data_IF_464525101275
#
_entry.id   IF_464525101275
#
_cell.length_a   1.000
_cell.length_b   1.000
_cell.length_c   1.000
_cell.angle_alpha   90.00
_cell.angle_beta   90.00
_cell.angle_gamma   90.00
#
_symmetry.space_group_name_H-M   'P 1'
#
loop_
_entity.id
_entity.type
_entity.pdbx_description
1 polymer ?
#
# COMPACT_ATOMS: atom_id res chain seq x y z
N UNK A 1 73.48 -0.98 -2.93
CA UNK A 1 72.64 -1.35 -3.69
C UNK A 1 71.65 -1.73 -2.40
N UNK A 2 71.04 -0.34 -1.79
CA UNK A 2 69.77 -0.18 -2.54
C UNK A 2 68.32 -1.20 -2.10
N UNK A 3 67.62 -0.60 -1.17
CA UNK A 3 66.28 -1.28 -0.45
C UNK A 3 65.63 -1.48 -1.30
N UNK A 4 64.55 -2.13 -0.88
CA UNK A 4 63.09 -2.41 -0.02
C UNK A 4 62.24 -3.53 -0.36
N UNK A 5 61.54 -4.00 0.74
CA UNK A 5 60.23 -4.87 0.78
C UNK A 5 58.75 -3.75 0.75
N UNK A 6 58.24 -4.14 -0.32
CA UNK A 6 56.57 -3.52 -0.61
C UNK A 6 55.49 -3.94 0.71
N UNK A 7 55.21 -3.96 1.61
CA UNK A 7 54.23 -3.66 1.93
C UNK A 7 53.37 -3.31 2.49
N UNK A 8 51.82 -3.70 1.98
CA UNK A 8 50.65 -2.81 1.93
C UNK A 8 49.84 -4.00 2.30
N UNK A 9 49.70 -3.75 3.40
CA UNK A 9 48.24 -4.47 4.42
C UNK A 9 47.57 -2.81 3.84
N UNK A 10 46.25 -3.33 3.54
CA UNK A 10 45.33 -2.50 3.03
C UNK A 10 43.99 -3.31 4.05
N UNK A 11 44.28 -2.84 5.26
CA UNK A 11 43.04 -2.99 6.28
C UNK A 11 42.49 -1.75 6.42
N UNK A 12 41.47 -0.97 5.92
CA UNK A 12 40.65 -0.21 6.03
C UNK A 12 39.03 -0.48 6.83
N UNK A 13 39.52 -0.57 8.13
CA UNK A 13 38.53 -1.39 8.82
C UNK A 13 37.66 0.05 9.09
N UNK A 14 36.18 0.80 8.28
CA UNK A 14 35.46 1.67 8.71
C UNK A 14 34.82 1.38 9.78
N UNK A 15 35.49 1.59 11.02
CA UNK A 15 34.26 1.52 12.29
C UNK A 15 32.99 2.82 12.09
N UNK A 16 31.87 2.75 11.52
CA UNK A 16 30.61 3.28 12.16
C UNK A 16 30.71 3.22 13.20
N UNK A 17 30.99 4.49 13.90
CA UNK A 17 30.71 4.65 15.42
C UNK A 17 28.94 5.32 15.42
N UNK A 18 28.33 4.65 15.19
CA UNK A 18 26.80 5.19 15.56
C UNK A 18 27.00 5.13 17.37
N UNK A 19 26.87 6.80 16.97
CA UNK A 19 26.18 7.19 17.95
C UNK A 19 25.19 7.53 18.43
N UNK A 20 24.97 6.44 19.13
CA UNK A 20 23.20 6.51 19.84
C UNK A 20 23.11 7.04 21.42
N UNK A 21 23.18 8.50 21.62
CA UNK A 21 22.89 9.15 22.20
C UNK A 21 21.55 8.90 23.05
N UNK A 22 21.47 7.74 24.33
CA UNK A 22 20.78 7.33 24.73
C UNK A 22 20.31 8.65 25.66
N UNK A 23 19.94 9.32 25.57
CA UNK A 23 18.88 10.78 26.42
C UNK A 23 18.47 9.59 27.37
N UNK A 24 19.23 9.50 28.44
CA UNK A 24 17.93 8.99 29.58
C UNK A 24 17.54 10.01 30.07
N UNK A 25 16.34 9.67 29.83
CA UNK A 25 14.96 10.58 30.12
C UNK A 25 14.80 10.55 31.71
N UNK A 26 15.03 11.88 33.00
CA UNK A 26 15.27 11.48 33.83
C UNK A 26 13.68 11.09 34.68
N UNK A 27 13.21 9.69 35.44
CA UNK A 27 12.38 9.27 36.09
C UNK A 27 11.87 10.85 37.37
N UNK A 28 10.87 11.53 37.10
CA UNK A 28 10.52 12.24 37.80
C UNK A 28 9.12 11.88 38.15
N UNK A 29 9.21 10.87 39.66
CA UNK A 29 8.15 10.36 40.15
C UNK A 29 7.51 11.49 40.49
N UNK A 30 6.45 12.10 39.98
CA UNK A 30 5.70 13.13 40.96
C UNK A 30 4.73 12.83 41.76
N UNK A 31 4.55 12.42 42.64
CA UNK A 31 3.66 11.82 43.87
C UNK A 31 2.49 13.05 44.10
N UNK A 32 1.80 12.56 42.67
CA UNK A 32 0.02 13.70 42.80
C UNK A 32 -0.88 12.63 43.04
N UNK A 33 -0.91 13.29 44.60
CA UNK A 33 -2.31 12.90 45.75
C UNK A 33 -3.58 13.08 44.89
N UNK A 34 -3.68 12.30 44.73
CA UNK A 34 -5.46 12.35 44.46
C UNK A 34 -6.20 12.33 45.50
N UNK A 35 -7.02 13.67 45.23
CA UNK A 35 -7.79 14.23 46.39
C UNK A 35 -8.80 13.79 45.81
N UNK A 36 -9.36 12.59 46.38
CA UNK A 36 -11.03 12.30 46.04
C UNK A 36 -11.99 13.38 46.27
N UNK A 37 -12.62 13.59 45.22
CA UNK A 37 -13.50 14.49 45.20
C UNK A 37 -15.32 14.04 46.31
N UNK A 38 -15.50 14.96 46.93
CA UNK A 38 -16.42 14.77 47.59
C UNK A 38 -17.46 14.45 47.24
N UNK A 39 -18.27 13.68 47.84
CA UNK A 39 -19.37 12.86 47.77
C UNK A 39 -20.84 13.99 47.69
N UNK A 40 -21.30 14.53 46.97
CA UNK A 40 -22.10 15.52 47.20
C UNK A 40 -23.32 14.80 47.14
N UNK A 41 -24.11 15.05 48.01
CA UNK A 41 -25.74 14.43 48.02
C UNK A 41 -26.03 14.66 47.34
N UNK A 42 -27.18 13.89 46.74
CA UNK A 42 -27.89 13.73 45.45
C UNK A 42 -28.93 15.00 46.24
N UNK A 43 -29.35 16.22 45.27
CA UNK A 43 -30.68 16.72 45.97
C UNK A 43 -31.62 16.24 45.57
N UNK A 44 -32.96 15.97 46.29
CA UNK A 44 -34.33 15.32 45.83
C UNK A 44 -34.67 16.16 44.27
N UNK A 45 -35.13 15.78 43.58
CA UNK A 45 -35.99 16.40 42.67
C UNK A 45 -36.53 15.99 42.60
N UNK A 46 -37.53 17.26 42.48
CA UNK A 46 -39.26 17.30 42.63
C UNK A 46 -39.90 17.06 41.26
N UNK A 47 -40.71 15.76 41.37
CA UNK A 47 -40.94 15.08 39.93
C UNK A 47 -42.66 15.96 39.95
N UNK A 48 -43.17 16.89 41.07
CA UNK A 48 -44.19 17.06 40.63
C UNK A 48 -45.04 18.77 39.51
N UNK A 49 -44.06 18.94 39.22
CA UNK A 49 -44.34 19.93 37.90
C UNK A 49 -43.83 19.79 36.44
N UNK A 50 -43.90 18.75 35.72
CA UNK A 50 -44.00 18.68 34.62
C UNK A 50 -45.41 18.01 33.67
N UNK A 51 -46.33 18.48 33.79
CA UNK A 51 -47.70 18.74 33.30
C UNK A 51 -47.22 19.06 31.54
N UNK A 52 -46.35 18.46 30.77
CA UNK A 52 -46.15 18.97 29.43
C UNK A 52 -47.39 18.23 28.79
N UNK A 53 -48.39 19.38 27.90
CA UNK A 53 -48.98 19.59 26.94
C UNK A 53 -48.39 18.53 26.11
N UNK A 54 -48.77 17.09 25.65
CA UNK A 54 -48.57 16.18 24.38
C UNK A 54 -49.54 17.10 23.04
N UNK A 55 -48.89 17.69 22.36
CA UNK A 55 -49.86 18.14 21.87
C UNK A 55 -49.68 16.62 20.73
N UNK A 56 -50.92 15.95 19.86
CA UNK A 56 -51.20 14.92 19.01
C UNK A 56 -50.04 15.62 17.73
N UNK A 57 -49.30 14.56 17.75
CA UNK A 57 -48.77 15.01 16.53
C UNK A 57 -48.90 14.61 15.51
N UNK A 58 -49.19 15.60 14.42
CA UNK A 58 -50.08 15.45 13.15
C UNK A 58 -49.58 14.64 12.23
N UNK A 59 -50.80 13.65 12.11
CA UNK A 59 -50.58 12.50 11.41
C UNK A 59 -50.55 12.66 9.63
N UNK A 60 -50.30 13.85 9.19
CA UNK A 60 -50.24 14.46 7.99
C UNK A 60 -49.04 14.08 7.19
N UNK A 61 -47.76 13.53 8.52
CA UNK A 61 -46.59 13.44 7.92
C UNK A 61 -46.47 12.05 7.36
N UNK A 62 -46.86 11.20 7.72
CA UNK A 62 -47.03 9.92 7.51
C UNK A 62 -47.80 9.59 6.04
N UNK A 63 -48.92 10.38 5.61
CA UNK A 63 -49.12 9.80 4.34
C UNK A 63 -48.32 10.33 3.26
N UNK A 64 -47.52 11.87 2.98
CA UNK A 64 -46.23 12.06 2.27
C UNK A 64 -45.22 10.91 2.12
N UNK A 65 -45.09 10.29 2.88
CA UNK A 65 -43.97 8.91 2.87
C UNK A 65 -44.35 7.84 1.95
N UNK A 66 -45.61 7.27 1.84
CA UNK A 66 -46.44 6.09 1.77
C UNK A 66 -46.26 6.81 -0.21
N UNK A 67 -46.77 8.23 -0.83
CA UNK A 67 -46.97 8.37 -2.10
C UNK A 67 -45.74 9.08 -2.93
N UNK A 68 -44.41 8.71 -2.05
CA UNK A 68 -43.24 9.46 -2.57
C UNK A 68 -42.60 8.40 -3.58
N UNK A 69 -42.71 8.95 -5.06
CA UNK A 69 -42.18 8.20 -6.02
C UNK A 69 -41.47 7.05 -6.05
N UNK A 70 -41.23 6.12 -6.23
CA UNK A 70 -39.78 5.22 -6.92
C UNK A 70 -39.17 5.80 -7.40
N UNK A 71 -38.13 5.59 -6.98
CA UNK A 71 -36.69 6.21 -7.67
C UNK A 71 -36.50 5.27 -8.70
N UNK A 72 -36.82 5.45 -9.95
CA UNK A 72 -36.53 4.83 -11.35
C UNK A 72 -34.82 4.90 -11.52
N UNK A 73 -34.48 3.19 -10.96
CA UNK A 73 -32.87 3.30 -11.40
C UNK A 73 -32.74 2.16 -12.48
N UNK A 74 -31.76 3.09 -13.34
CA UNK A 74 -31.75 2.29 -14.55
C UNK A 74 -31.17 0.73 -14.24
N UNK A 75 -31.39 -0.23 -14.52
CA UNK A 75 -30.73 -1.68 -14.28
C UNK A 75 -29.15 -1.44 -14.11
N UNK A 76 -28.50 -1.10 -15.34
CA UNK A 76 -27.16 -0.93 -15.74
C UNK A 76 -26.34 -0.11 -14.77
N UNK A 77 -27.17 0.66 -13.62
CA UNK A 77 -26.08 1.45 -13.04
C UNK A 77 -25.49 0.94 -11.82
N UNK A 78 -23.97 1.14 -11.95
CA UNK A 78 -23.09 0.11 -10.57
C UNK A 78 -23.88 0.51 -9.55
N UNK A 79 -23.98 -1.12 -8.50
CA UNK A 79 -24.90 -0.55 -7.83
C UNK A 79 -24.45 0.04 -6.80
N UNK A 80 -22.96 1.07 -6.83
CA UNK A 80 -22.48 1.85 -5.58
C UNK A 80 -22.72 3.53 -6.65
N UNK A 81 -23.10 3.17 -7.49
CA UNK A 81 -23.76 4.80 -7.82
C UNK A 81 -25.44 4.92 -7.84
N UNK A 82 -26.49 3.73 -7.16
CA UNK A 82 -27.18 3.83 -7.21
C UNK A 82 -28.40 4.76 -6.21
N UNK A 83 -28.68 5.97 -6.82
CA UNK A 83 -29.57 6.92 -5.79
C UNK A 83 -29.84 5.96 -4.45
N UNK A 84 -29.73 6.91 -3.19
CA UNK A 84 -30.12 6.42 -2.11
C UNK A 84 -31.38 7.51 -1.57
N UNK A 85 -32.30 6.87 -1.18
CA UNK A 85 -32.98 7.80 0.02
C UNK A 85 -32.68 7.92 1.55
N UNK A 86 -32.06 9.05 1.66
CA UNK A 86 -31.84 8.74 3.47
C UNK A 86 -32.54 9.67 4.15
N UNK A 87 -33.17 10.07 5.20
CA UNK A 87 -33.77 10.35 6.07
C UNK A 87 -33.01 10.49 7.30
N UNK A 88 -33.59 12.26 7.86
CA UNK A 88 -32.83 12.66 8.60
C UNK A 88 -34.19 12.29 9.98
N UNK A 89 -33.26 12.87 11.13
CA UNK A 89 -34.34 12.61 12.44
C UNK A 89 -35.49 13.13 13.04
N UNK A 90 -35.45 14.53 11.93
CA UNK A 90 -37.18 15.07 11.77
C UNK A 90 -38.26 14.34 10.92
N UNK A 91 -37.48 13.41 10.07
CA UNK A 91 -38.43 13.08 9.06
C UNK A 91 -37.95 13.27 7.80
N UNK A 92 -37.29 14.11 7.65
CA UNK A 92 -37.38 15.06 6.30
C UNK A 92 -36.19 13.80 5.37
N UNK A 93 -36.00 13.84 4.39
CA UNK A 93 -35.53 12.97 3.79
C UNK A 93 -34.88 13.84 1.97
N UNK A 94 -33.46 12.95 1.55
CA UNK A 94 -32.96 13.81 0.84
C UNK A 94 -32.53 12.32 -0.59
N UNK A 95 -32.92 12.81 -1.78
CA UNK A 95 -32.38 11.70 -2.73
C UNK A 95 -31.37 11.90 -3.42
N UNK A 96 -30.11 11.03 -3.08
CA UNK A 96 -28.55 11.52 -3.79
C UNK A 96 -28.01 10.26 -3.75
N UNK A 97 -26.76 10.55 -4.36
CA UNK A 97 -25.94 9.46 -4.67
C UNK A 97 -24.86 9.66 -3.46
N UNK A 98 -24.45 8.42 -2.93
CA UNK A 98 -23.01 8.67 -1.72
C UNK A 98 -21.92 8.61 -2.68
N UNK A 99 -21.59 9.81 -2.38
CA UNK A 99 -19.85 9.88 -2.94
C UNK A 99 -19.00 9.31 -2.21
N UNK A 100 -18.86 9.75 -0.72
CA UNK A 100 -18.14 9.00 0.07
C UNK A 100 -18.58 9.39 1.60
N UNK A 101 -18.34 8.38 2.78
CA UNK A 101 -18.12 8.42 4.02
C UNK A 101 -17.11 8.03 4.79
N UNK A 102 -16.84 9.06 5.81
CA UNK A 102 -16.03 8.99 7.02
C UNK A 102 -16.64 9.03 8.47
N UNK A 103 -16.07 8.13 9.15
CA UNK A 103 -17.26 8.03 10.06
C UNK A 103 -18.38 8.65 11.05
N UNK A 104 -18.05 10.43 11.05
CA UNK A 104 -18.63 11.33 10.95
C UNK A 104 -19.30 11.72 10.56
N UNK A 105 -18.96 11.66 9.01
CA UNK A 105 -20.12 12.72 7.99
C UNK A 105 -20.05 11.85 6.42
N UNK A 106 -20.94 12.40 5.93
CA UNK A 106 -21.28 11.26 4.50
C UNK A 106 -21.49 12.54 3.55
N UNK A 107 -20.69 12.19 2.39
CA UNK A 107 -20.72 13.25 1.09
C UNK A 107 -21.63 12.49 0.47
N UNK A 108 -22.63 13.56 -0.13
CA UNK A 108 -23.81 13.39 -0.98
C UNK A 108 -23.84 14.25 -1.97
N UNK A 109 -24.02 13.49 -3.61
CA UNK A 109 -24.53 14.69 -4.55
C UNK A 109 -26.12 14.70 -4.57
N UNK A 110 -26.70 15.16 -4.08
CA UNK A 110 -28.10 15.48 -4.47
C UNK A 110 -28.80 15.12 -6.07
N UNK A 111 -29.55 14.13 -6.37
CA UNK A 111 -30.30 14.19 -7.90
C UNK A 111 -30.90 15.65 -8.32
N UNK A 112 -31.34 16.27 -7.51
CA UNK A 112 -32.47 17.07 -7.65
C UNK A 112 -31.39 18.05 -8.84
N UNK A 113 -30.48 18.70 -7.86
CA UNK A 113 -29.49 19.74 -8.18
C UNK A 113 -28.20 19.64 -8.59
N UNK A 114 -27.56 18.07 -9.08
CA UNK A 114 -26.01 17.29 -8.60
C UNK A 114 -25.35 18.23 -7.78
N UNK A 115 -25.76 19.10 -6.97
CA UNK A 115 -24.80 19.21 -5.71
C UNK A 115 -24.21 18.44 -4.83
N UNK A 116 -23.14 18.88 -4.49
CA UNK A 116 -22.34 17.91 -3.38
C UNK A 116 -22.65 18.98 -2.27
N UNK A 117 -22.71 18.03 -1.33
CA UNK A 117 -22.49 18.51 0.51
C UNK A 117 -22.36 17.06 1.60
N UNK A 118 -21.84 17.79 2.46
CA UNK A 118 -21.32 17.13 3.90
C UNK A 118 -22.55 17.24 4.20
N UNK A 119 -23.06 15.78 5.20
CA UNK A 119 -23.94 15.77 6.14
C UNK A 119 -23.30 15.05 7.42
N UNK A 120 -23.63 15.43 8.61
CA UNK A 120 -23.09 14.89 9.95
C UNK A 120 -23.86 13.68 10.16
N UNK A 121 -23.19 11.84 10.30
CA UNK A 121 -23.89 10.81 10.60
C UNK A 121 -24.99 10.83 11.40
N UNK A 122 -24.47 11.68 12.60
CA UNK A 122 -25.34 12.11 13.55
C UNK A 122 -26.89 12.56 13.53
N UNK A 123 -26.89 13.44 12.53
CA UNK A 123 -27.92 13.87 11.72
C UNK A 123 -29.35 12.46 11.09
N UNK A 124 -28.61 11.75 10.55
CA UNK A 124 -29.28 10.73 9.71
C UNK A 124 -30.27 10.15 11.17
N UNK A 125 -31.61 9.92 10.85
CA UNK A 125 -32.11 8.23 11.42
C UNK A 125 -31.42 7.09 11.49
N UNK A 126 -31.42 6.20 12.26
CA UNK A 126 -30.65 4.71 12.70
C UNK A 126 -30.92 3.74 11.07
N UNK A 127 -32.03 4.11 10.50
CA UNK A 127 -32.09 3.38 9.01
C UNK A 127 -31.02 3.78 7.90
N UNK A 128 -30.65 5.21 7.94
CA UNK A 128 -30.05 5.51 6.44
C UNK A 128 -29.07 5.68 7.01
N UNK A 129 -28.23 5.12 8.38
CA UNK A 129 -26.97 5.17 8.78
C UNK A 129 -26.78 3.68 8.49
N UNK A 130 -27.42 2.53 8.85
CA UNK A 130 -26.91 1.20 8.62
C UNK A 130 -27.32 1.23 7.03
N UNK A 131 -27.94 1.97 6.13
CA UNK A 131 -27.43 1.75 4.44
C UNK A 131 -26.37 2.87 4.00
N UNK A 132 -25.87 3.60 4.74
CA UNK A 132 -24.37 4.38 4.49
C UNK A 132 -23.59 3.13 5.08
N UNK A 133 -23.56 2.45 6.16
CA UNK A 133 -22.77 1.61 6.69
C UNK A 133 -22.59 0.46 5.32
N UNK A 134 -23.79 -0.32 5.27
CA UNK A 134 -23.46 -1.38 4.22
C UNK A 134 -23.39 -1.04 2.80
N UNK A 135 -22.91 -0.04 2.87
CA UNK A 135 -22.69 0.89 1.22
C UNK A 135 -21.20 1.13 1.41
N UNK A 136 -20.71 1.31 2.55
CA UNK A 136 -19.22 1.59 3.31
C UNK A 136 -18.53 0.35 3.24
N UNK A 137 -19.32 -0.79 3.54
CA UNK A 137 -18.59 -2.59 3.95
C UNK A 137 -18.70 -2.99 2.36
N UNK A 138 -19.47 -2.36 1.33
CA UNK A 138 -19.50 -2.95 0.05
C UNK A 138 -18.29 -2.37 -0.64
N UNK A 139 -17.41 -1.41 0.01
CA UNK A 139 -16.64 -0.68 -0.96
C UNK A 139 -16.93 -0.25 -1.84
N UNK A 140 -17.44 0.71 -2.10
CA UNK A 140 -17.61 1.40 -3.06
C UNK A 140 -16.24 2.05 -4.14
N UNK A 141 -16.48 0.88 -5.23
CA UNK A 141 -15.24 0.94 -6.42
C UNK A 141 -15.04 2.64 -6.71
N UNK A 142 -15.86 3.34 -6.61
CA UNK A 142 -15.49 4.81 -6.63
C UNK A 142 -15.07 5.91 -5.71
N UNK A 143 -14.41 5.16 -4.67
CA UNK A 143 -13.48 5.77 -3.77
C UNK A 143 -12.42 6.07 -4.61
N UNK A 144 -12.22 7.39 -4.54
CA UNK A 144 -10.37 7.71 -5.38
C UNK A 144 -9.75 8.10 -4.12
N UNK A 145 -8.64 6.97 -4.32
CA UNK A 145 -7.74 6.67 -3.02
C UNK A 145 -6.62 7.10 -3.64
N UNK A 146 -6.08 8.29 -3.28
CA UNK A 146 -4.78 9.42 -3.96
C UNK A 146 -3.64 8.68 -2.47
N UNK A 147 -3.00 7.47 -3.21
CA UNK A 147 -1.75 6.63 -2.70
C UNK A 147 -0.38 6.93 -3.01
N UNK A 148 0.27 7.92 -2.05
CA UNK A 148 2.17 8.24 -2.49
C UNK A 148 2.95 7.13 -1.83
N UNK A 149 3.82 7.01 -2.95
CA UNK A 149 4.51 5.49 -2.66
C UNK A 149 6.11 6.34 -2.50
N UNK A 150 7.29 6.48 -1.63
CA UNK A 150 8.74 6.20 -1.58
C UNK A 150 8.89 4.88 -1.68
N UNK A 151 10.17 5.10 -2.60
CA UNK A 151 10.85 3.25 -2.88
C UNK A 151 12.16 4.05 -2.56
N UNK A 152 12.92 3.39 -2.39
CA UNK A 152 13.94 3.33 -1.89
C UNK A 152 14.72 1.85 -1.90
N UNK A 153 15.70 1.81 -3.19
CA UNK A 153 16.91 0.77 -3.52
C UNK A 153 17.76 0.71 -1.80
N UNK A 154 18.12 -0.52 -1.16
CA UNK A 154 18.95 -0.49 -0.46
C UNK A 154 20.05 -1.53 -0.55
N UNK A 155 21.39 -1.49 -0.56
CA UNK A 155 22.13 -2.54 -0.57
C UNK A 155 22.23 -3.33 1.17
N UNK A 156 21.76 -4.41 1.21
CA UNK A 156 21.82 -5.22 2.79
C UNK A 156 23.17 -5.61 3.16
N UNK A 157 23.66 -6.56 2.07
CA UNK A 157 24.82 -7.35 2.48
C UNK A 157 25.80 -7.26 1.30
N UNK A 158 27.19 -7.46 1.09
CA UNK A 158 28.14 -7.56 -0.36
C UNK A 158 29.52 -7.82 0.15
N UNK A 159 29.39 -9.27 -0.36
CA UNK A 159 30.71 -9.72 -0.63
C UNK A 159 31.58 -10.00 -1.88
N UNK A 160 32.47 -9.73 -1.67
CA UNK A 160 33.40 -10.21 -2.94
C UNK A 160 34.42 -11.21 -2.65
N UNK A 161 34.90 -11.87 -3.52
CA UNK A 161 36.18 -13.04 -3.60
C UNK A 161 36.83 -12.82 -4.94
N UNK A 162 38.10 -12.90 -5.13
CA UNK A 162 39.24 -13.30 -6.47
C UNK A 162 39.68 -14.00 -5.97
N UNK A 163 39.46 -14.91 -7.14
CA UNK A 163 39.90 -16.46 -7.29
C UNK A 163 40.56 -16.44 -8.59
N UNK A 164 41.74 -17.08 -9.36
CA UNK A 164 42.20 -17.50 -10.44
C UNK A 164 42.56 -15.85 -11.33
N UNK A 165 41.93 -14.91 -10.85
CA UNK A 165 42.32 -13.99 -11.60
C UNK A 165 40.82 -13.23 -12.37
N UNK A 166 39.55 -14.48 -11.59
CA UNK A 166 38.43 -13.57 -11.59
C UNK A 166 37.95 -12.87 -10.39
N UNK A 167 37.34 -12.35 -10.79
CA UNK A 167 36.58 -11.36 -9.26
C UNK A 167 34.76 -11.43 -9.16
N UNK A 168 34.63 -12.32 -8.50
CA UNK A 168 33.16 -12.23 -7.75
C UNK A 168 32.45 -11.48 -6.74
N UNK A 169 31.50 -10.75 -7.07
CA UNK A 169 30.90 -9.90 -6.33
C UNK A 169 29.43 -10.51 -5.74
N UNK A 170 29.38 -10.60 -4.84
CA UNK A 170 27.62 -11.05 -4.70
C UNK A 170 27.45 -9.95 -3.68
N UNK A 171 25.70 -9.68 -3.81
CA UNK A 171 25.19 -8.27 -3.27
C UNK A 171 23.63 -8.40 -3.02
N UNK A 172 23.14 -8.50 -1.81
CA UNK A 172 21.76 -8.32 -1.37
C UNK A 172 21.16 -7.43 -1.42
N UNK A 173 20.04 -6.79 -2.13
CA UNK A 173 19.64 -5.52 -2.32
C UNK A 173 17.95 -6.15 -1.76
N UNK A 174 18.11 -4.86 -1.01
CA UNK A 174 16.26 -5.15 -0.80
C UNK A 174 15.69 -3.67 -0.78
N UNK A 175 14.44 -3.53 -1.43
CA UNK A 175 13.37 -2.04 -1.16
C UNK A 175 13.16 -1.72 -0.03
N UNK A 176 13.37 -0.47 0.80
CA UNK A 176 12.41 -0.24 1.36
C UNK A 176 11.26 0.82 0.95
N UNK A 177 10.59 0.72 1.62
CA UNK A 177 8.96 0.87 0.63
C UNK A 177 7.72 1.96 1.87
N UNK A 178 8.00 3.11 1.76
CA UNK A 178 6.69 3.78 2.23
C UNK A 178 5.52 4.18 1.21
N UNK A 179 4.45 3.52 2.06
CA UNK A 179 2.99 4.33 1.18
C UNK A 179 2.54 5.03 2.34
N UNK A 180 2.21 5.78 1.79
CA UNK A 180 1.24 6.93 2.98
C UNK A 180 -0.16 7.31 1.85
N UNK A 181 -1.62 7.28 2.44
CA UNK A 181 -2.61 7.67 2.38
C UNK A 181 -2.60 9.32 2.05
N UNK A 182 -3.11 9.61 1.02
CA UNK A 182 -3.25 11.21 0.57
C UNK A 182 -4.69 11.09 0.77
N UNK A 183 -5.76 10.07 0.56
CA UNK A 183 -7.33 10.43 0.78
C UNK A 183 -7.77 10.88 2.17
N UNK A 184 -8.73 11.61 2.12
CA UNK A 184 -9.43 11.73 3.08
C UNK A 184 -9.99 10.63 4.11
N UNK A 185 -10.49 9.55 2.87
CA UNK A 185 -10.93 8.31 3.67
C UNK A 185 -10.54 7.21 4.29
N UNK A 186 -10.37 6.79 5.58
CA UNK A 186 -9.28 5.67 5.91
C UNK A 186 -9.59 4.40 4.85
N UNK A 187 -8.21 4.04 4.74
CA UNK A 187 -7.67 3.05 4.21
C UNK A 187 -7.52 2.19 5.27
N UNK A 188 -8.30 0.76 5.19
CA UNK A 188 -9.06 -0.45 6.00
C UNK A 188 -9.05 -1.40 4.98
N UNK A 189 -8.85 -3.09 5.45
CA UNK A 189 -8.71 -3.32 5.19
C UNK A 189 -7.94 -4.16 3.73
N UNK A 190 -6.74 -2.88 3.04
CA UNK A 190 -6.02 -3.15 2.44
C UNK A 190 -4.79 -4.22 2.20
N UNK A 191 -4.31 -4.77 1.27
CA UNK A 191 -3.95 -5.66 0.68
C UNK A 191 -2.89 -4.96 -0.19
N UNK A 192 -1.44 -5.04 -0.36
CA UNK A 192 -0.07 -4.65 -0.76
C UNK A 192 0.50 -6.00 -0.83
N UNK A 193 0.13 -5.75 -2.84
CA UNK A 193 1.24 -6.81 -3.30
C UNK A 193 2.36 -6.56 -3.91
N UNK A 194 3.50 -7.01 -4.01
CA UNK A 194 4.66 -6.05 -4.92
C UNK A 194 5.38 -7.68 -5.68
N UNK A 195 6.59 -7.32 -6.82
CA UNK A 195 6.85 -7.93 -7.32
C UNK A 195 8.25 -7.71 -7.86
N UNK A 196 9.44 -7.58 -7.40
CA UNK A 196 10.59 -7.67 -7.65
C UNK A 196 11.23 -8.05 -8.81
N UNK A 197 11.11 -7.49 -9.95
CA UNK A 197 11.58 -8.07 -11.37
C UNK A 197 13.12 -7.61 -11.71
N UNK A 198 14.10 -9.00 -12.01
CA UNK A 198 15.08 -8.65 -12.20
C UNK A 198 15.50 -9.93 -13.16
N UNK A 199 16.61 -9.48 -14.06
CA UNK A 199 17.55 -9.98 -15.38
C UNK A 199 18.77 -11.08 -14.32
N UNK A 200 18.58 -12.33 -14.52
CA UNK A 200 19.51 -13.38 -13.52
C UNK A 200 20.60 -13.65 -14.59
N UNK A 201 21.85 -13.11 -14.95
CA UNK A 201 22.85 -13.64 -16.24
C UNK A 201 23.75 -14.81 -15.38
N UNK A 202 24.14 -14.31 -14.54
CA UNK A 202 25.28 -15.04 -14.04
C UNK A 202 24.81 -15.90 -12.42
N UNK A 203 25.04 -16.91 -12.66
CA UNK A 203 24.75 -17.69 -11.50
C UNK A 203 26.57 -18.14 -11.05
N UNK A 204 26.83 -17.91 -9.45
CA UNK A 204 28.01 -18.39 -9.48
C UNK A 204 28.03 -19.72 -8.34
N UNK A 205 28.46 -20.49 -8.69
CA UNK A 205 28.47 -21.63 -7.46
C UNK A 205 30.15 -22.04 -7.32
N UNK A 206 30.18 -21.76 -6.17
CA UNK A 206 31.84 -22.06 -5.85
C UNK A 206 32.58 -21.00 -6.24
N UNK A 207 33.19 -21.40 -7.18
CA UNK A 207 34.39 -20.71 -8.21
C UNK A 207 34.00 -20.44 -9.34
N UNK A 208 32.87 -21.10 -9.65
CA UNK A 208 32.42 -21.38 -11.22
C UNK A 208 31.49 -20.29 -11.84
N UNK A 209 31.67 -19.42 -12.88
CA UNK A 209 30.25 -19.05 -13.44
C UNK A 209 29.62 -19.74 -14.23
N UNK A 210 28.28 -19.71 -13.95
CA UNK A 210 27.25 -20.27 -15.01
C UNK A 210 26.45 -18.91 -15.55
N UNK A 211 25.98 -19.53 -16.54
CA UNK A 211 24.80 -18.17 -17.13
C UNK A 211 23.62 -18.97 -16.20
N UNK A 212 23.08 -17.53 -15.59
CA UNK A 212 21.65 -17.45 -15.25
C UNK A 212 20.60 -18.38 -15.30
N UNK A 213 19.65 -18.10 -14.92
CA UNK A 213 18.06 -18.65 -15.09
C UNK A 213 17.46 -17.97 -16.22
N UNK A 214 17.81 -16.59 -16.26
CA UNK A 214 17.80 -15.87 -17.32
C UNK A 214 16.48 -14.76 -17.05
N UNK A 215 16.30 -13.90 -18.06
CA UNK A 215 15.46 -12.16 -18.05
C UNK A 215 14.16 -12.40 -17.13
N UNK A 216 13.71 -11.39 -16.60
CA UNK A 216 12.54 -11.12 -15.96
C UNK A 216 12.05 -12.02 -14.70
N UNK A 217 13.30 -12.42 -13.72
CA UNK A 217 12.44 -13.54 -13.08
C UNK A 217 11.87 -12.43 -11.90
N UNK A 218 10.87 -12.97 -10.91
CA UNK A 218 9.85 -12.21 -10.35
C UNK A 218 10.00 -12.97 -8.87
N UNK A 219 9.86 -12.35 -7.94
CA UNK A 219 9.41 -12.63 -6.13
C UNK A 219 8.44 -11.51 -6.24
N UNK A 220 7.05 -12.63 -5.77
CA UNK A 220 5.84 -12.07 -5.15
C UNK A 220 5.87 -12.37 -3.95
N UNK A 221 4.87 -11.26 -3.29
CA UNK A 221 5.05 -11.47 -1.40
C UNK A 221 3.54 -10.74 -1.41
N UNK A 222 2.78 -10.98 -0.51
CA UNK A 222 1.43 -9.89 0.20
C UNK A 222 1.60 -9.59 1.25
N UNK A 223 1.31 -8.12 1.82
CA UNK A 223 1.73 -7.62 2.89
C UNK A 223 0.43 -7.04 3.40
N UNK A 224 -0.21 -7.36 4.72
CA UNK A 224 -1.33 -6.82 4.97
C UNK A 224 -1.16 -5.24 5.83
N UNK A 225 -1.97 -4.77 5.43
CA UNK A 225 -1.53 -3.03 5.69
C UNK A 225 -2.70 -2.78 6.96
N UNK A 226 -1.90 -2.31 7.90
CA UNK A 226 -2.28 -1.80 8.66
C UNK A 226 -3.62 -0.56 8.39
N UNK A 227 -4.50 -0.12 9.16
CA UNK A 227 -5.40 1.16 8.71
C UNK A 227 -4.82 2.17 8.45
N UNK A 228 -4.68 2.80 7.32
CA UNK A 228 -4.32 3.95 7.28
C UNK A 228 -5.40 5.08 7.34
N UNK A 229 -5.48 6.55 8.29
CA UNK A 229 -5.97 7.38 8.24
C UNK A 229 -5.50 8.19 7.15
N UNK A 230 -6.17 9.53 7.19
CA UNK A 230 -5.50 10.89 6.37
C UNK A 230 -4.02 10.69 6.88
N UNK A 231 -3.07 10.81 5.62
CA UNK A 231 -1.59 11.09 5.33
C UNK A 231 -0.82 10.08 6.67
N UNK A 232 -1.60 8.78 6.77
CA UNK A 232 -1.09 7.62 7.86
C UNK A 232 -0.08 6.72 7.03
N UNK A 233 0.83 6.64 7.05
CA UNK A 233 2.45 5.94 6.52
C UNK A 233 2.29 4.20 7.07
N UNK A 234 2.17 3.49 6.38
CA UNK A 234 2.99 1.60 6.30
C UNK A 234 4.55 1.84 5.52
N UNK A 235 5.01 1.61 6.81
CA UNK A 235 6.38 1.47 6.04
C UNK A 235 6.59 -0.16 6.49
N UNK A 236 7.64 -0.48 5.18
CA UNK A 236 8.10 -1.91 5.11
C UNK A 236 9.25 -2.23 4.28
N UNK A 237 10.02 -3.09 4.67
CA UNK A 237 11.14 -3.52 3.69
C UNK A 237 11.19 -4.93 2.81
N UNK A 238 11.77 -5.28 2.03
CA UNK A 238 11.01 -6.11 1.18
C UNK A 238 12.12 -7.30 1.33
N UNK A 239 11.97 -8.54 1.29
CA UNK A 239 13.10 -9.42 1.21
C UNK A 239 14.49 -9.02 0.55
N UNK A 240 15.57 -9.72 0.89
CA UNK A 240 17.31 -9.39 -0.16
C UNK A 240 16.84 -9.92 -1.77
N UNK A 241 17.38 -9.73 -2.37
CA UNK A 241 17.20 -10.53 -3.80
C UNK A 241 19.12 -10.55 -4.07
N UNK A 242 19.61 -11.49 -3.91
CA UNK A 242 21.05 -11.76 -4.23
C UNK A 242 21.27 -11.81 -5.53
N UNK A 243 21.73 -10.71 -6.07
CA UNK A 243 22.70 -10.40 -7.17
C UNK A 243 24.02 -10.67 -7.71
N UNK A 244 24.37 -11.33 -8.26
CA UNK A 244 26.30 -11.57 -8.89
C UNK A 244 26.53 -11.01 -9.90
N UNK A 245 27.48 -10.46 -9.80
CA UNK A 245 28.30 -10.33 -10.59
C UNK A 245 29.76 -11.12 -10.53
N UNK A 246 30.15 -10.82 -12.03
CA UNK A 246 31.24 -11.85 -12.48
C UNK A 246 32.22 -10.41 -13.40
N UNK A 247 33.81 -10.78 -12.94
CA UNK A 247 34.49 -10.14 -13.94
C UNK A 247 35.60 -10.85 -14.09
N UNK A 248 35.81 -11.21 -15.36
CA UNK A 248 37.23 -11.81 -15.59
C UNK A 248 38.37 -10.90 -16.45
N UNK A 249 39.50 -11.22 -15.81
CA UNK A 249 40.69 -9.99 -16.72
C UNK A 249 41.92 -10.75 -16.89
N UNK A 250 41.84 -11.39 -18.19
CA UNK A 250 42.49 -12.13 -19.21
C UNK A 250 43.68 -11.39 -19.05
N UNK A 251 44.78 -11.75 -18.79
CA UNK A 251 46.56 -11.49 -19.22
C UNK A 251 46.60 -11.32 -20.83
N UNK A 252 45.97 -11.99 -21.36
CA UNK A 252 45.58 -11.96 -23.15
C UNK A 252 44.13 -12.00 -23.75
N UNK A 253 43.48 -11.36 -24.15
CA UNK A 253 41.67 -11.26 -24.80
C UNK A 253 41.24 -10.12 -24.44
N UNK A 254 39.78 -10.23 -24.46
CA UNK A 254 38.78 -9.39 -24.19
C UNK A 254 38.38 -9.58 -22.42
N UNK A 255 38.05 -8.75 -21.88
CA UNK A 255 37.96 -8.45 -20.66
C UNK A 255 36.08 -9.39 -20.81
N UNK A 256 35.38 -10.39 -19.50
CA UNK A 256 34.14 -10.84 -19.30
C UNK A 256 33.84 -10.23 -18.66
N UNK A 257 32.43 -9.51 -18.67
CA UNK A 257 31.83 -8.65 -17.44
C UNK A 257 30.55 -9.05 -17.72
N UNK A 258 29.68 -10.08 -16.89
CA UNK A 258 28.26 -10.52 -16.75
C UNK A 258 27.93 -9.99 -15.54
N UNK A 259 26.79 -9.88 -15.28
CA UNK A 259 25.89 -9.32 -13.82
C UNK A 259 24.17 -8.73 -14.21
N UNK A 260 24.40 -9.64 -12.75
CA UNK A 260 22.30 -9.32 -12.63
C UNK A 260 22.44 -8.07 -12.47
N UNK A 261 20.92 -8.02 -13.16
CA UNK A 261 20.83 -6.19 -13.18
C UNK A 261 18.70 -6.38 -12.90
N UNK A 262 18.76 -6.01 -11.00
CA UNK A 262 17.54 -5.50 -10.88
C UNK A 262 16.64 -4.44 -11.91
N UNK A 263 15.86 -4.88 -12.40
CA UNK A 263 15.16 -4.23 -13.10
C UNK A 263 14.06 -3.36 -12.63
N UNK A 264 13.24 -3.33 -11.44
CA UNK A 264 12.53 -3.13 -10.58
C UNK A 264 11.79 -3.15 -9.74
N UNK A 265 10.95 -2.84 -9.10
CA UNK A 265 10.06 -3.19 -7.90
C UNK A 265 8.53 -2.63 -8.63
N UNK A 266 7.68 -3.31 -8.44
CA UNK A 266 5.91 -2.94 -9.27
C UNK A 266 4.78 -3.39 -8.05
N UNK A 267 4.05 -2.11 -7.18
CA UNK A 267 3.97 -2.45 -6.25
C UNK A 267 2.03 -1.91 -6.51
N UNK A 268 1.22 -3.16 -6.24
CA UNK A 268 -0.07 -2.76 -6.13
C UNK A 268 -0.81 -2.94 -4.75
N UNK A 269 -1.60 -1.60 -4.59
CA UNK A 269 -2.36 -1.27 -3.40
C UNK A 269 -4.13 -2.10 -3.71
N UNK A 270 -4.35 -3.38 -3.24
CA UNK A 270 -5.53 -3.93 -3.25
C UNK A 270 -6.22 -3.77 -2.51
N UNK A 271 -7.90 -3.36 -2.68
CA UNK A 271 -9.21 -3.24 -1.79
C UNK A 271 -10.15 -3.69 -2.22
N UNK A 272 -10.56 -5.00 -1.81
CA UNK A 272 -11.74 -6.04 -1.93
C UNK A 272 -11.67 -6.12 -3.03
N UNK A 273 -10.44 -6.82 -3.68
CA UNK A 273 -10.07 -7.12 -4.77
C UNK A 273 -9.80 -6.22 -6.33
N UNK A 274 -10.15 -5.25 -5.94
CA UNK A 274 -9.72 -3.83 -6.77
C UNK A 274 -8.48 -3.39 -6.70
N UNK A 275 -8.04 -3.07 -7.40
CA UNK A 275 -6.26 -2.14 -7.51
C UNK A 275 -7.00 -0.50 -7.10
N UNK A 276 -6.71 -0.18 -6.03
CA UNK A 276 -6.57 0.95 -6.08
C UNK A 276 -5.64 2.07 -6.33
N UNK A 277 -4.34 1.52 -6.02
CA UNK A 277 -2.99 2.36 -6.67
C UNK A 277 -2.01 1.35 -6.86
N UNK A 278 -1.61 1.60 -7.77
CA UNK A 278 -0.36 1.10 -8.03
C UNK A 278 1.22 1.93 -8.53
N UNK A 279 2.09 1.76 -8.61
CA UNK A 279 3.57 2.26 -8.30
C UNK A 279 4.74 1.09 -9.13
N UNK A 280 5.15 1.79 -10.21
CA UNK A 280 6.46 1.16 -11.27
C UNK A 280 7.86 2.10 -10.69
N UNK A 281 8.75 1.26 -9.97
CA UNK A 281 10.22 1.97 -10.38
C UNK A 281 10.21 2.58 -11.54
N UNK A 282 10.52 1.91 -12.84
CA UNK A 282 10.79 1.97 -13.81
C UNK A 282 9.93 1.62 -14.84
N UNK A 283 8.99 2.64 -15.07
CA UNK A 283 7.38 2.18 -16.17
C UNK A 283 7.98 1.88 -17.55
N UNK A 284 9.22 2.07 -18.37
CA UNK A 284 8.90 2.02 -19.85
C UNK A 284 9.66 0.65 -19.64
N UNK A 285 10.38 -0.09 -18.64
CA UNK A 285 11.06 -1.39 -18.56
C UNK A 285 10.02 -2.46 -18.09
N UNK A 286 9.26 -1.94 -17.05
CA UNK A 286 7.79 -2.68 -16.27
C UNK A 286 6.59 -3.25 -16.88
N UNK A 287 5.68 -1.84 -17.67
CA UNK A 287 4.95 -2.12 -18.71
C UNK A 287 4.23 -3.17 -19.50
N UNK A 288 5.68 -3.88 -20.28
CA UNK A 288 5.84 -4.58 -21.02
C UNK A 288 5.13 -6.18 -20.47
N UNK A 289 5.50 -5.90 -18.79
CA UNK A 289 5.29 -7.10 -17.79
C UNK A 289 3.58 -7.22 -17.70
N UNK A 290 3.39 -8.45 -17.23
CA UNK A 290 2.27 -8.48 -17.05
C UNK A 290 2.30 -8.98 -15.50
N UNK A 291 1.22 -8.76 -14.68
CA UNK A 291 0.95 -8.46 -13.47
C UNK A 291 0.82 -10.51 -13.17
N UNK A 292 -0.42 -10.77 -14.04
CA UNK A 292 -1.33 -12.09 -13.79
C UNK A 292 -0.18 -13.24 -14.81
N UNK A 293 1.12 -13.26 -15.26
CA UNK A 293 1.36 -14.40 -16.49
C UNK A 293 2.20 -15.38 -15.48
N UNK A 294 0.86 -15.89 -14.86
CA UNK A 294 1.09 -17.52 -14.59
C UNK A 294 0.73 -18.48 -15.37
N UNK A 295 -0.21 -17.91 -16.38
CA UNK A 295 -0.63 -19.01 -16.92
C UNK A 295 -0.08 -18.90 -18.55
N UNK A 296 0.73 -18.27 -19.32
CA UNK A 296 1.72 -18.12 -20.69
C UNK A 296 2.46 -17.75 -20.68
N UNK A 297 3.37 -18.63 -19.76
CA UNK A 297 4.79 -18.82 -20.21
C UNK A 297 5.27 -19.99 -21.09
N UNK A 298 4.73 -19.71 -22.50
CA UNK A 298 4.93 -21.29 -23.61
C UNK A 298 6.50 -20.52 -23.66
N UNK A 299 7.39 -21.25 -22.79
CA UNK A 299 8.98 -21.23 -22.76
C UNK A 299 9.30 -21.53 -24.41
N UNK A 300 8.83 -20.59 -25.03
CA UNK A 300 10.03 -20.91 -26.88
C UNK A 300 11.63 -20.55 -26.36
N UNK A 301 11.65 -22.36 -26.46
CA UNK A 301 13.25 -22.36 -26.56
C UNK A 301 13.99 -21.77 -27.47
N UNK A 302 14.11 -20.74 -28.08
CA UNK A 302 14.84 -20.49 -29.13
C UNK A 302 16.33 -20.70 -29.10
N UNK A 303 16.44 -22.04 -29.16
CA UNK A 303 17.50 -23.20 -29.62
C UNK A 303 18.01 -22.21 -30.55
N UNK A 304 19.03 -20.78 -30.23
CA UNK A 304 19.74 -20.03 -31.11
C UNK A 304 21.07 -20.37 -31.37
N UNK A 305 21.37 -21.95 -30.42
CA UNK A 305 22.68 -23.07 -31.55
C UNK A 305 22.18 -23.61 -32.04
N UNK A 306 20.68 -24.08 -32.68
CA UNK A 306 20.33 -24.60 -34.13
C UNK A 306 20.10 -23.70 -34.97
N UNK A 307 19.64 -22.30 -34.56
CA UNK A 307 19.47 -21.45 -35.69
C UNK A 307 20.60 -21.34 -36.71
N UNK A 308 21.49 -21.74 -35.81
CA UNK A 308 23.37 -21.29 -37.09
C UNK A 308 23.44 -22.68 -37.92
N UNK A 309 22.70 -23.57 -37.26
CA UNK A 309 23.37 -24.95 -38.51
C UNK A 309 21.87 -25.50 -39.63
N UNK A 310 20.78 -25.19 -39.15
CA UNK A 310 20.22 -24.95 -40.83
C UNK A 310 20.98 -24.65 -41.72
N UNK A 311 20.46 -24.92 -42.63
CA UNK A 311 21.22 -24.20 -43.89
C UNK A 311 20.26 -24.17 -44.63
N UNK A 312 20.40 -22.44 -45.09
CA UNK A 312 19.35 -21.60 -45.72
C UNK A 312 19.57 -22.52 -47.28
N UNK A 313 18.56 -23.05 -47.78
CA UNK A 313 17.94 -23.75 -48.82
C UNK A 313 17.83 -22.10 -49.80
#
# INVERSE_FOLDING_TARGET
MSLSPFVRAFGMTLAFVAGVALMASPLHGADEKQKKPARQKPKPVNLSAVKKSVKPMETSAVNDILNAPELEVDPDTPEHLRPVRLFNKDGRYVDARLLSASGEKVTLQRLTDNRTFDIAMATLDDASVRQVEAWLDRGPASMDFSLAFEVKKKLVESDSFSTLGRNFKMMNWAYDVVLTNQSRNELRDAELDYQIVYDDEVEVVRTTAYPGEGRNQREFRDVDLPPLGFNGRAEFTTPSVEMQTYEYEPTRGDREYRRDQIIGIWIRVMKNGEVIGEYMSHPAALESLSWNEDDDIEITVRDSFKEQFEPHD
#
